data_IF_952509919359
#
_entry.id   IF_952509919359
#
_cell.length_a   1.000
_cell.length_b   1.000
_cell.length_c   1.000
_cell.angle_alpha   90.00
_cell.angle_beta   90.00
_cell.angle_gamma   90.00
#
_symmetry.space_group_name_H-M   'P 1'
#
loop_
_entity.id
_entity.type
_entity.pdbx_description
1 polymer ?
#
# COMPACT_ATOMS: atom_id res chain seq x y z
N UNK A 1 -5.74 12.73 12.73
CA UNK A 1 -5.62 13.14 11.38
C UNK A 1 -6.53 12.32 10.73
N UNK A 2 -7.46 12.12 10.10
CA UNK A 2 -8.02 11.20 9.62
C UNK A 2 -7.66 11.65 7.57
N UNK A 3 -6.74 10.28 7.12
CA UNK A 3 -6.03 10.41 6.03
C UNK A 3 -7.39 9.15 5.41
N UNK A 4 -7.97 10.29 4.18
CA UNK A 4 -8.71 9.80 3.28
C UNK A 4 -8.27 9.33 1.83
N UNK A 5 -8.84 8.23 1.93
CA UNK A 5 -8.55 7.30 0.27
C UNK A 5 -8.91 8.33 -1.04
N UNK A 6 -7.70 8.35 -1.46
CA UNK A 6 -7.79 9.06 -3.09
C UNK A 6 -8.45 8.50 -4.33
N UNK A 7 -10.13 9.09 -4.50
CA UNK A 7 -10.17 8.19 -5.59
C UNK A 7 -9.55 7.20 -6.79
N UNK A 8 -8.21 8.25 -6.82
CA UNK A 8 -7.68 8.04 -8.40
C UNK A 8 -6.97 6.71 -8.01
N UNK A 9 -6.53 6.46 -6.81
CA UNK A 9 -6.06 5.14 -6.63
C UNK A 9 -6.59 3.74 -7.08
N UNK A 10 -7.93 3.99 -6.20
CA UNK A 10 -9.09 3.09 -6.69
C UNK A 10 -8.95 2.68 -8.59
N UNK A 11 -9.19 3.95 -8.94
CA UNK A 11 -9.40 3.86 -10.36
C UNK A 11 -8.17 3.43 -10.80
N UNK A 12 -6.75 3.91 -10.86
CA UNK A 12 -5.55 3.45 -11.01
C UNK A 12 -5.77 1.77 -10.65
N UNK A 13 -5.78 1.33 -9.59
CA UNK A 13 -5.62 -0.23 -9.45
C UNK A 13 -6.90 -1.18 -10.06
N UNK A 14 -8.32 -0.63 -10.30
CA UNK A 14 -9.21 -0.97 -11.35
C UNK A 14 -8.63 -0.60 -12.82
N UNK A 15 -7.89 0.01 -13.02
CA UNK A 15 -7.27 0.23 -14.71
C UNK A 15 -6.45 -1.11 -15.22
N UNK A 16 -5.27 -0.95 -13.70
CA UNK A 16 -4.49 -2.67 -13.68
C UNK A 16 -4.91 -3.29 -13.91
N UNK A 17 -5.78 -3.85 -13.05
CA UNK A 17 -6.96 -5.05 -13.10
C UNK A 17 -7.37 -5.41 -13.97
N UNK A 18 -8.22 -4.40 -14.74
CA UNK A 18 -8.88 -4.43 -16.18
C UNK A 18 -7.85 -4.77 -16.99
N UNK A 19 -6.18 -4.26 -17.37
CA UNK A 19 -5.34 -4.38 -18.44
C UNK A 19 -4.86 -5.76 -17.89
N UNK A 20 -4.68 -6.30 -16.69
CA UNK A 20 -4.21 -7.66 -16.43
C UNK A 20 -5.46 -8.60 -16.89
N UNK A 21 -6.39 -8.29 -16.92
CA UNK A 21 -7.97 -9.29 -17.38
C UNK A 21 -7.64 -9.28 -19.05
N UNK A 22 -7.69 -8.17 -19.55
CA UNK A 22 -7.41 -7.69 -21.08
C UNK A 22 -6.34 -8.65 -21.75
N UNK A 23 -5.41 -8.41 -20.65
CA UNK A 23 -4.08 -9.28 -21.47
C UNK A 23 -4.36 -10.72 -21.30
N UNK A 24 -4.77 -11.14 -20.42
CA UNK A 24 -4.97 -12.56 -19.88
C UNK A 24 -6.36 -13.52 -20.96
N UNK A 25 -7.04 -12.36 -21.06
CA UNK A 25 -7.98 -12.82 -21.80
C UNK A 25 -7.73 -13.24 -23.68
N UNK A 26 -6.84 -11.97 -23.78
CA UNK A 26 -6.29 -11.47 -25.17
C UNK A 26 -4.79 -12.86 -25.38
N UNK A 27 -3.93 -13.46 -24.42
CA UNK A 27 -3.65 -14.19 -24.22
C UNK A 27 -3.83 -15.82 -24.51
N UNK A 28 -5.24 -16.05 -23.96
CA UNK A 28 -5.92 -17.02 -23.97
C UNK A 28 -6.68 -17.15 -25.45
N UNK A 29 -7.00 -16.01 -26.13
CA UNK A 29 -8.03 -16.09 -27.69
C UNK A 29 -7.17 -16.98 -28.71
N UNK A 30 -5.66 -16.14 -28.10
CA UNK A 30 -4.63 -16.69 -28.98
C UNK A 30 -3.85 -18.03 -29.01
N UNK A 31 -4.19 -18.64 -27.26
CA UNK A 31 -3.96 -20.11 -27.25
C UNK A 31 -5.19 -21.16 -27.90
N UNK A 32 -6.37 -20.42 -27.99
CA UNK A 32 -7.47 -21.23 -28.20
C UNK A 32 -7.36 -22.70 -28.92
N UNK A 33 -6.47 -22.27 -29.99
CA UNK A 33 -6.88 -22.89 -31.81
C UNK A 33 -5.37 -24.37 -31.23
N UNK A 34 -4.47 -24.30 -29.61
CA UNK A 34 -3.97 -25.67 -29.40
C UNK A 34 -4.59 -26.29 -28.62
N UNK A 35 -5.15 -25.82 -27.99
CA UNK A 35 -5.83 -26.93 -26.48
C UNK A 35 -7.03 -27.02 -26.55
N UNK A 36 -7.65 -28.61 -26.47
CA UNK A 36 -8.67 -29.21 -25.96
C UNK A 36 -8.66 -29.72 -24.76
N UNK A 37 -8.26 -28.51 -23.62
CA UNK A 37 -8.45 -28.61 -22.53
C UNK A 37 -9.40 -27.71 -21.81
N UNK A 38 -10.61 -28.19 -21.02
CA UNK A 38 -11.35 -27.66 -20.10
C UNK A 38 -10.61 -26.69 -19.17
N UNK A 39 -9.41 -27.09 -18.74
CA UNK A 39 -8.88 -26.53 -17.66
C UNK A 39 -7.97 -24.94 -17.57
N UNK A 40 -7.99 -24.75 -18.75
CA UNK A 40 -7.00 -23.71 -19.33
C UNK A 40 -7.87 -22.23 -19.04
N UNK A 41 -9.52 -22.75 -19.46
CA UNK A 41 -10.42 -21.70 -19.48
C UNK A 41 -10.49 -21.37 -17.55
N UNK A 42 -10.68 -21.99 -16.30
CA UNK A 42 -10.58 -22.12 -15.08
C UNK A 42 -9.51 -21.28 -14.59
N UNK A 43 -8.69 -21.12 -14.81
CA UNK A 43 -7.08 -20.45 -14.39
C UNK A 43 -7.56 -18.70 -14.48
N UNK A 44 -8.12 -18.48 -15.63
CA UNK A 44 -8.53 -16.94 -16.03
C UNK A 44 -9.66 -16.57 -14.80
N UNK A 45 -10.45 -17.13 -14.99
CA UNK A 45 -11.90 -16.62 -13.96
C UNK A 45 -11.61 -16.87 -12.66
N UNK A 46 -10.75 -17.81 -12.39
CA UNK A 46 -10.36 -17.95 -10.39
C UNK A 46 -9.07 -16.54 -10.34
N UNK A 47 -8.35 -15.82 -11.46
CA UNK A 47 -7.57 -14.89 -10.87
C UNK A 47 -8.59 -13.84 -11.16
N UNK A 48 -9.34 -13.63 -12.49
CA UNK A 48 -10.52 -12.65 -11.92
C UNK A 48 -11.30 -12.55 -10.97
N UNK A 49 -11.75 -13.56 -10.51
CA UNK A 49 -12.59 -13.43 -9.09
C UNK A 49 -11.72 -13.18 -7.71
N UNK A 50 -10.04 -13.52 -7.75
CA UNK A 50 -9.50 -13.30 -6.71
C UNK A 50 -9.12 -11.59 -7.04
N UNK A 51 -8.94 -11.01 -7.86
CA UNK A 51 -8.83 -9.53 -8.34
C UNK A 51 -10.24 -9.31 -7.73
N UNK A 52 -11.18 -9.85 -8.11
CA UNK A 52 -12.36 -9.01 -7.84
C UNK A 52 -12.62 -8.72 -6.11
N UNK A 53 -12.47 -9.81 -5.54
CA UNK A 53 -12.73 -10.03 -4.15
C UNK A 53 -11.51 -8.94 -3.58
N UNK A 54 -10.31 -9.47 -3.94
CA UNK A 54 -9.13 -8.26 -3.37
C UNK A 54 -9.65 -6.64 -3.47
N UNK A 55 -10.20 -6.12 -4.85
CA UNK A 55 -10.73 -4.74 -4.91
C UNK A 55 -11.99 -4.67 -3.65
N UNK A 56 -12.77 -5.70 -3.89
CA UNK A 56 -13.88 -5.48 -3.12
C UNK A 56 -13.57 -5.27 -1.30
N UNK A 57 -12.78 -6.31 -1.22
CA UNK A 57 -12.28 -6.16 0.02
C UNK A 57 -11.60 -4.77 0.10
N UNK A 58 -10.91 -4.24 -0.62
CA UNK A 58 -9.94 -2.70 -0.37
C UNK A 58 -10.91 -1.96 -0.44
N UNK A 59 -12.25 -2.04 -0.81
CA UNK A 59 -13.16 -0.90 -0.92
C UNK A 59 -13.89 -0.75 0.31
N UNK A 60 -14.32 -2.03 1.04
CA UNK A 60 -14.68 -2.08 2.01
C UNK A 60 -13.83 -1.67 3.55
N UNK A 61 -12.80 -1.33 3.19
CA UNK A 61 -12.10 -0.98 4.10
C UNK A 61 -12.33 0.54 4.72
N UNK A 62 -13.08 0.95 5.89
CA UNK A 62 -13.62 2.33 5.77
C UNK A 62 -12.22 3.45 6.05
N UNK A 63 -12.15 4.76 6.37
CA UNK A 63 -11.25 5.42 6.37
C UNK A 63 -10.42 5.71 7.79
N UNK A 64 -9.00 5.36 7.41
CA UNK A 64 -7.79 5.13 8.48
C UNK A 64 -7.75 6.49 9.60
N UNK A 65 -7.54 6.68 10.35
CA UNK A 65 -7.32 7.45 11.64
C UNK A 65 -6.03 6.98 11.80
N UNK A 66 -4.98 8.03 11.81
CA UNK A 66 -3.66 8.09 12.18
C UNK A 66 -3.67 9.37 13.58
N UNK A 67 -3.47 9.50 14.36
CA UNK A 67 -2.76 10.22 15.30
C UNK A 67 -1.62 9.42 16.24
N UNK A 68 -1.07 11.11 16.19
CA UNK A 68 0.34 10.95 17.38
C UNK A 68 -0.33 11.07 18.41
N UNK A 69 0.23 10.19 19.53
CA UNK A 69 -0.01 10.96 21.02
C UNK A 69 1.33 11.36 21.71
N UNK A 70 2.34 11.43 20.63
CA UNK A 70 3.32 11.87 21.44
C UNK A 70 4.37 11.48 21.88
N UNK A 71 4.40 9.76 21.89
CA UNK A 71 4.93 9.32 22.04
C UNK A 71 5.06 8.24 20.46
N UNK A 72 3.99 7.32 20.58
CA UNK A 72 3.98 6.36 19.20
C UNK A 72 2.68 7.25 18.44
N UNK A 73 2.49 6.44 16.87
CA UNK A 73 1.88 6.60 16.26
C UNK A 73 0.87 5.78 16.14
N UNK A 74 -0.73 5.87 16.58
CA UNK A 74 -1.80 4.93 16.60
C UNK A 74 -2.21 5.06 14.77
N UNK A 75 -2.86 3.92 14.40
CA UNK A 75 -3.62 3.52 13.42
C UNK A 75 -5.00 3.21 13.99
N UNK A 76 -6.01 3.89 13.67
CA UNK A 76 -6.92 3.13 13.57
C UNK A 76 -8.06 2.75 12.22
N UNK A 77 -8.35 1.88 12.04
CA UNK A 77 -9.30 1.05 10.95
C UNK A 77 -10.62 0.97 10.86
N UNK A 78 -11.19 1.10 12.30
CA UNK A 78 -12.36 1.22 12.52
C UNK A 78 -12.70 -0.66 13.19
N UNK A 79 -11.38 -1.19 13.24
CA UNK A 79 -11.60 -2.69 13.52
C UNK A 79 -10.47 -3.14 14.30
N UNK A 80 -9.51 -2.35 14.52
CA UNK A 80 -8.42 -2.29 15.54
C UNK A 80 -7.18 -1.08 15.59
N UNK A 81 -6.64 -1.11 16.54
CA UNK A 81 -6.12 0.36 16.99
C UNK A 81 -4.62 -0.38 17.02
N UNK A 82 -3.59 -0.18 15.98
CA UNK A 82 -2.29 -0.58 15.88
C UNK A 82 -1.37 0.76 16.71
N UNK A 83 -1.01 0.80 17.69
CA UNK A 83 -0.29 1.89 18.01
C UNK A 83 1.65 1.14 17.89
N UNK A 84 2.93 2.05 17.57
CA UNK A 84 3.71 1.62 16.95
C UNK A 84 4.80 2.93 16.40
N UNK A 85 5.77 2.44 15.69
CA UNK A 85 6.68 3.26 14.74
C UNK A 85 5.80 3.54 13.57
N UNK A 86 6.03 4.60 13.04
CA UNK A 86 5.51 4.87 12.03
C UNK A 86 6.54 4.72 10.55
N UNK A 87 6.59 4.79 9.69
CA UNK A 87 8.08 4.55 9.09
C UNK A 87 6.79 4.88 7.13
N UNK A 88 8.07 5.72 6.64
CA UNK A 88 7.37 5.86 4.88
C UNK A 88 8.38 4.92 4.45
N UNK A 89 7.65 4.28 3.90
CA UNK A 89 8.08 2.73 3.19
C UNK A 89 8.65 3.29 1.94
N UNK A 90 7.22 4.21 0.80
CA UNK A 90 7.01 4.20 0.09
C UNK A 90 6.90 5.90 -0.35
N UNK A 91 7.00 6.87 -0.24
CA UNK A 91 7.05 8.16 -0.82
C UNK A 91 6.30 8.63 -1.95
N UNK A 92 5.34 8.92 -2.93
CA UNK A 92 4.95 9.54 -3.32
C UNK A 92 4.44 11.11 -3.03
N UNK A 93 5.03 12.26 -4.15
CA UNK A 93 4.72 13.85 -3.64
C UNK A 93 2.86 13.51 -3.28
N UNK A 94 2.48 13.47 -3.76
CA UNK A 94 0.51 13.34 -3.50
C UNK A 94 0.08 11.83 -2.40
N UNK A 95 0.82 10.76 -2.53
CA UNK A 95 0.45 9.77 -1.65
C UNK A 95 1.49 8.87 -1.43
N UNK A 96 1.70 8.45 0.06
CA UNK A 96 2.82 7.65 0.81
C UNK A 96 2.20 6.60 1.33
N UNK A 97 2.97 5.38 1.36
CA UNK A 97 2.45 3.98 1.82
C UNK A 97 3.71 3.73 3.26
N UNK A 98 2.53 4.03 4.06
CA UNK A 98 3.40 4.19 5.83
C UNK A 98 2.97 2.83 6.41
N UNK A 99 4.42 2.32 7.17
CA UNK A 99 4.36 0.81 7.54
C UNK A 99 4.07 1.33 9.60
N UNK A 100 3.03 1.14 10.06
CA UNK A 100 2.97 1.60 11.17
C UNK A 100 2.69 0.01 11.53
N UNK A 101 4.05 -0.25 13.07
CA UNK A 101 4.20 -1.66 13.29
C UNK A 101 4.13 -2.54 11.78
N UNK A 102 3.17 -3.60 12.49
CA UNK A 102 3.04 -4.64 10.80
C UNK A 102 1.67 -4.00 10.27
N UNK A 103 1.22 -3.03 10.20
CA UNK A 103 0.27 -2.44 9.09
C UNK A 103 0.97 -1.76 8.54
N UNK A 104 -0.10 -2.09 7.39
CA UNK A 104 0.70 -1.10 5.58
C UNK A 104 -1.10 -0.15 5.79
N UNK A 105 -0.11 1.01 5.50
CA UNK A 105 -1.38 2.57 5.37
C UNK A 105 -0.86 2.93 4.33
N UNK A 106 -1.97 3.28 3.28
CA UNK A 106 -2.26 4.27 2.25
C UNK A 106 -2.77 5.29 2.87
N UNK A 107 -1.22 6.79 2.66
CA UNK A 107 -1.95 7.73 2.94
C UNK A 107 -1.76 8.76 2.11
N UNK A 108 -3.22 9.42 1.82
CA UNK A 108 -3.10 10.41 0.45
C UNK A 108 -3.50 12.14 1.14
N UNK A 109 -2.48 13.11 0.53
CA UNK A 109 -2.69 14.08 0.44
C UNK A 109 -4.49 14.82 0.40
N UNK A 110 -4.73 13.57 -0.42
CA UNK A 110 -6.60 14.08 -1.07
C UNK A 110 -7.43 13.86 0.21
N UNK A 111 -7.81 15.32 0.47
CA UNK A 111 -8.53 15.99 1.48
C UNK A 111 -8.08 16.42 2.40
N UNK A 112 -6.91 16.38 2.62
CA UNK A 112 -5.48 17.67 3.48
C UNK A 112 -5.55 19.19 3.05
N UNK A 113 -5.47 20.15 3.63
CA UNK A 113 -4.93 21.27 3.34
C UNK A 113 -3.26 21.17 3.07
N UNK A 114 -2.94 21.64 1.82
CA UNK A 114 -1.08 21.40 1.58
C UNK A 114 -0.18 21.51 2.71
N UNK A 115 -0.24 22.18 3.26
CA UNK A 115 0.49 22.76 4.86
C UNK A 115 0.19 21.49 5.88
N UNK A 116 -0.77 20.82 5.93
CA UNK A 116 -0.56 19.95 6.72
C UNK A 116 -0.06 17.80 6.19
N UNK A 117 -0.23 18.17 4.40
CA UNK A 117 0.74 17.15 4.34
C UNK A 117 2.19 16.96 4.20
N UNK A 118 2.17 18.35 4.01
CA UNK A 118 3.67 18.37 4.49
C UNK A 118 4.44 18.42 5.90
N UNK A 119 3.51 19.11 6.84
CA UNK A 119 3.71 18.89 8.18
C UNK A 119 3.66 17.43 8.14
N UNK A 120 2.66 16.39 8.46
CA UNK A 120 2.68 15.22 8.42
C UNK A 120 4.23 14.36 8.20
N UNK A 121 4.44 15.04 6.85
CA UNK A 121 5.62 14.57 6.35
C UNK A 121 6.83 14.02 7.30
N UNK A 122 7.10 15.61 7.62
CA UNK A 122 8.12 16.19 8.48
C UNK A 122 8.02 15.49 9.65
N UNK A 123 6.77 15.33 10.16
CA UNK A 123 6.24 14.42 11.77
C UNK A 123 6.92 13.48 11.43
N UNK A 124 6.37 12.40 10.35
CA UNK A 124 6.84 10.98 10.12
C UNK A 124 8.71 11.07 9.85
N UNK A 125 9.36 12.04 9.17
CA UNK A 125 10.40 11.86 9.37
C UNK A 125 11.41 12.19 10.49
N UNK A 126 11.13 13.11 11.09
CA UNK A 126 11.76 13.66 12.45
C UNK A 126 11.47 12.93 13.84
N UNK A 127 10.33 11.82 13.38
CA UNK A 127 9.68 10.46 14.50
C UNK A 127 9.88 9.65 13.78
N UNK A 128 10.57 9.51 12.88
CA UNK A 128 11.41 8.10 12.37
C UNK A 128 11.97 7.34 13.32
N UNK A 129 12.35 6.47 13.83
CA UNK A 129 13.76 5.71 14.19
C UNK A 129 14.87 6.23 13.42
N UNK A 130 16.03 6.77 13.79
CA UNK A 130 17.14 6.90 13.28
C UNK A 130 17.32 5.30 12.64
N UNK A 131 17.33 4.95 11.11
CA UNK A 131 17.59 3.81 10.70
C UNK A 131 19.25 3.77 11.17
N UNK A 132 19.74 2.74 12.33
CA UNK A 132 20.95 2.25 12.98
C UNK A 132 21.96 2.36 11.85
N UNK A 133 22.58 3.38 11.49
CA UNK A 133 23.59 3.08 10.54
C UNK A 133 24.35 1.92 11.13
N UNK A 134 24.62 1.05 9.85
CA UNK A 134 25.92 -0.65 10.44
C UNK A 134 26.74 0.25 10.67
N UNK A 135 27.17 0.49 12.10
CA UNK A 135 28.13 0.73 12.93
C UNK A 135 29.32 0.01 12.11
N UNK A 136 30.02 1.16 10.94
CA UNK A 136 31.53 0.68 10.73
C UNK A 136 32.43 0.12 12.57
N UNK A 137 32.36 -0.90 11.86
CA UNK A 137 33.22 -1.95 12.82
C UNK A 137 35.04 -1.59 12.53
N UNK A 138 35.09 -0.64 13.06
CA UNK A 138 36.55 -0.17 13.45
C UNK A 138 37.76 -1.59 13.26
N UNK A 139 37.76 -1.69 12.19
CA UNK A 139 38.85 -2.83 12.15
C UNK A 139 40.09 -2.14 12.19
N UNK A 140 40.55 -1.01 13.02
CA UNK A 140 41.07 -0.87 13.94
C UNK A 140 41.94 -2.61 14.61
N UNK A 141 42.56 -3.34 13.84
CA UNK A 141 43.74 -3.31 14.89
C UNK A 141 44.56 -3.64 14.03
N UNK A 142 45.71 -3.04 14.86
CA UNK A 142 47.24 -2.58 14.91
C UNK A 142 48.00 -4.12 14.97
N UNK A 143 48.44 -4.27 13.80
CA UNK A 143 50.07 -5.17 14.09
C UNK A 143 50.42 -5.57 13.27
#
# INVERSE_FOLDING_TARGET
MTLNRDPWWSAAVLVWAWLAVASSLSWWLMMRPVAGSAWLGAVPSVAMAHAAWLIAREWRRGPVVLRWDGLAWSVDDGRRVQAGQARIAIDFNRWMLLRVSSAWVPASAGGLPPGRWHALRCALVRHAPQASSPSSTVAEVLA
#
